data_IF_669375135081
#
_entry.id   IF_669375135081
#
_cell.length_a   1.000
_cell.length_b   1.000
_cell.length_c   1.000
_cell.angle_alpha   90.00
_cell.angle_beta   90.00
_cell.angle_gamma   90.00
#
_symmetry.space_group_name_H-M   'P 1'
#
loop_
_entity.id
_entity.type
_entity.pdbx_description
1 polymer ?
#
# COMPACT_ATOMS: atom_id res chain seq x y z
N UNK A 1 -46.12 7.49 1.41
CA UNK A 1 -46.24 7.40 2.71
C UNK A 1 -47.58 7.39 3.06
N UNK A 2 -48.66 7.69 1.90
CA UNK A 2 -50.05 7.58 2.15
C UNK A 2 -50.55 6.15 2.62
N UNK A 3 -50.30 4.90 1.91
CA UNK A 3 -50.84 3.77 1.97
C UNK A 3 -50.80 3.30 3.54
N UNK A 4 -49.78 3.49 4.57
CA UNK A 4 -49.35 2.70 5.63
C UNK A 4 -50.58 3.50 6.48
N UNK A 5 -50.65 4.42 6.53
CA UNK A 5 -50.90 5.48 7.59
C UNK A 5 -52.40 5.33 7.28
N UNK A 6 -53.30 4.89 6.52
CA UNK A 6 -54.69 3.91 6.30
C UNK A 6 -54.78 2.90 6.60
N UNK A 7 -53.39 1.54 6.56
CA UNK A 7 -53.72 0.37 7.25
C UNK A 7 -53.98 0.72 9.25
N UNK A 8 -52.61 1.36 8.84
CA UNK A 8 -52.33 1.52 10.55
C UNK A 8 -51.18 2.81 10.75
N UNK A 9 -51.56 3.86 11.87
CA UNK A 9 -50.19 4.59 11.89
C UNK A 9 -49.69 4.41 13.15
N UNK A 10 -49.73 2.81 14.27
CA UNK A 10 -48.79 3.15 14.87
C UNK A 10 -47.14 2.52 13.87
N UNK A 11 -47.57 1.72 12.41
CA UNK A 11 -46.38 1.18 11.73
C UNK A 11 -45.92 1.64 11.22
N UNK A 12 -46.21 3.63 11.20
CA UNK A 12 -45.25 4.82 10.75
C UNK A 12 -44.02 4.84 11.19
N UNK A 13 -43.90 4.71 12.12
CA UNK A 13 -42.55 5.10 13.21
C UNK A 13 -41.92 3.85 12.66
N UNK A 14 -42.18 2.46 13.02
CA UNK A 14 -41.13 0.83 12.56
C UNK A 14 -40.71 1.56 11.44
N UNK A 15 -41.72 1.63 10.04
CA UNK A 15 -41.12 2.02 8.97
C UNK A 15 -40.01 2.61 8.66
N UNK A 16 -40.38 4.50 9.07
CA UNK A 16 -39.19 5.29 9.08
C UNK A 16 -37.69 4.66 9.72
N UNK A 17 -38.12 3.91 11.40
CA UNK A 17 -36.71 3.50 11.90
C UNK A 17 -36.04 2.33 10.93
N UNK A 18 -36.88 0.88 10.42
CA UNK A 18 -36.18 0.68 9.47
C UNK A 18 -35.48 1.32 8.43
N UNK A 19 -36.34 2.01 8.07
CA UNK A 19 -35.76 3.03 6.37
C UNK A 19 -34.31 3.80 6.82
N UNK A 20 -34.51 4.28 8.09
CA UNK A 20 -33.14 4.39 8.68
C UNK A 20 -31.54 3.46 8.77
N UNK A 21 -32.39 2.51 9.31
CA UNK A 21 -31.04 1.26 9.47
C UNK A 21 -30.83 0.77 8.04
N UNK A 22 -31.82 0.34 7.45
CA UNK A 22 -31.41 0.50 6.28
C UNK A 22 -30.11 1.09 5.64
N UNK A 23 -30.51 2.50 5.52
CA UNK A 23 -29.85 3.56 5.45
C UNK A 23 -28.08 3.71 5.42
N UNK A 24 -28.36 3.35 7.22
CA UNK A 24 -26.97 3.17 7.68
C UNK A 24 -26.62 2.12 7.30
N UNK A 25 -27.05 0.51 7.19
CA UNK A 25 -26.37 -0.42 6.65
C UNK A 25 -25.52 -0.62 5.43
N UNK A 26 -26.67 0.46 4.67
CA UNK A 26 -26.00 0.80 3.22
C UNK A 26 -24.34 1.59 2.94
N UNK A 27 -24.46 2.67 3.95
CA UNK A 27 -23.37 4.05 4.35
C UNK A 27 -22.15 2.60 4.91
N UNK A 28 -22.38 1.83 6.43
CA UNK A 28 -21.42 0.79 6.47
C UNK A 28 -21.07 -0.11 5.61
N UNK A 29 -21.65 -0.60 4.95
CA UNK A 29 -21.12 -1.50 3.38
C UNK A 29 -20.52 -0.58 2.39
N UNK A 30 -20.53 0.55 1.70
CA UNK A 30 -19.99 1.42 1.48
C UNK A 30 -18.41 1.35 1.80
N UNK A 31 -18.11 2.00 3.39
CA UNK A 31 -17.29 2.52 3.92
C UNK A 31 -16.18 1.03 3.74
N UNK A 32 -16.83 0.09 4.04
CA UNK A 32 -16.52 -1.43 4.08
C UNK A 32 -15.33 -1.46 2.39
N UNK A 33 -16.24 -1.06 1.38
CA UNK A 33 -15.87 -1.17 0.38
C UNK A 33 -15.04 -0.67 -0.19
N UNK A 34 -15.06 0.72 0.17
CA UNK A 34 -13.56 1.84 -0.10
C UNK A 34 -12.54 1.32 1.03
N UNK A 35 -12.88 1.03 1.80
CA UNK A 35 -11.62 0.59 2.92
C UNK A 35 -10.57 -1.27 1.86
N UNK A 36 -11.58 -2.06 1.74
CA UNK A 36 -11.09 -3.54 1.32
C UNK A 36 -10.34 -2.31 -0.26
N UNK A 37 -10.74 -1.29 -0.92
CA UNK A 37 -9.99 -1.25 -2.23
C UNK A 37 -8.85 -0.47 -2.00
N UNK A 38 -9.06 0.63 -1.01
CA UNK A 38 -7.94 1.07 -0.31
C UNK A 38 -6.47 0.00 0.16
N UNK A 39 -7.25 -0.58 1.17
CA UNK A 39 -6.51 -2.08 1.25
C UNK A 39 -5.56 -2.68 0.07
N UNK A 40 -6.16 -3.12 -0.64
CA UNK A 40 -5.59 -3.75 -1.91
C UNK A 40 -4.69 -3.14 -2.69
N UNK A 41 -4.73 -1.34 -2.79
CA UNK A 41 -3.76 -0.97 -3.58
C UNK A 41 -2.69 -0.67 -2.14
N UNK A 42 -2.89 -0.75 -1.10
CA UNK A 42 -1.86 -0.38 -0.34
C UNK A 42 -1.15 -1.04 -0.10
N UNK A 43 -0.99 -2.33 -0.42
CA UNK A 43 -0.15 -3.51 -0.17
C UNK A 43 0.94 -3.29 -1.33
N UNK A 44 0.21 -3.36 -2.64
CA UNK A 44 1.10 -2.93 -3.83
C UNK A 44 2.12 -1.82 -4.14
N UNK A 45 1.63 -0.77 -3.40
CA UNK A 45 2.34 0.59 -3.38
C UNK A 45 3.44 1.25 -2.21
N UNK A 46 2.90 0.21 -1.13
CA UNK A 46 3.62 -0.48 -0.53
C UNK A 46 5.14 -1.28 -0.80
N UNK A 47 4.93 -2.28 -1.20
CA UNK A 47 5.89 -2.80 -1.74
C UNK A 47 6.69 -1.90 -3.13
N UNK A 48 6.36 -1.47 -4.01
CA UNK A 48 6.54 -0.49 -5.23
C UNK A 48 7.74 0.81 -4.52
N UNK A 49 6.59 1.08 -3.12
CA UNK A 49 7.76 2.19 -2.56
C UNK A 49 8.86 1.71 -1.77
N UNK A 50 8.72 0.15 -1.44
CA UNK A 50 10.12 -0.52 -0.79
C UNK A 50 11.29 -0.97 -1.98
N UNK A 51 10.73 -1.23 -2.86
CA UNK A 51 11.67 -1.26 -4.14
C UNK A 51 11.95 -0.05 -4.84
N UNK A 52 11.41 1.19 -4.63
CA UNK A 52 11.65 2.48 -4.74
C UNK A 52 12.62 2.86 -3.95
N UNK A 53 12.53 2.68 -2.95
CA UNK A 53 13.69 3.05 -1.48
C UNK A 53 14.99 2.70 -1.37
N UNK A 54 15.02 1.35 -2.17
CA UNK A 54 16.06 0.43 -2.15
C UNK A 54 17.04 0.96 -3.29
N UNK A 55 16.39 1.45 -4.64
CA UNK A 55 17.25 1.83 -5.51
C UNK A 55 17.19 3.33 -5.39
N UNK A 56 16.33 4.11 -5.11
CA UNK A 56 16.35 5.88 -5.28
C UNK A 56 15.67 6.24 -4.32
N UNK A 57 16.81 5.91 -2.50
CA UNK A 57 16.08 6.14 -1.47
C UNK A 57 16.31 7.73 -1.65
N UNK A 58 15.46 8.45 -0.74
CA UNK A 58 15.03 10.00 -1.10
C UNK A 58 14.77 10.73 -2.31
N UNK A 59 14.19 10.32 -3.27
CA UNK A 59 14.77 10.36 -4.73
C UNK A 59 16.33 10.36 -4.90
N UNK A 60 16.93 10.00 -3.94
CA UNK A 60 18.89 10.14 -4.74
C UNK A 60 18.77 9.15 -5.10
N UNK A 61 20.82 9.00 -5.69
CA UNK A 61 21.84 8.14 -6.31
C UNK A 61 21.36 6.90 -4.76
N UNK A 62 21.40 5.58 -4.73
CA UNK A 62 21.44 4.76 -3.81
C UNK A 62 22.88 5.09 -2.96
N UNK A 63 23.90 4.77 -3.96
CA UNK A 63 25.58 4.77 -3.59
C UNK A 63 25.78 6.39 -2.63
N UNK A 64 24.79 7.29 -2.44
CA UNK A 64 25.07 8.24 -1.73
C UNK A 64 24.50 8.50 -0.80
N UNK A 65 23.12 7.50 -0.56
CA UNK A 65 22.32 7.57 0.62
C UNK A 65 22.32 5.97 1.65
N UNK A 66 22.94 5.14 1.35
CA UNK A 66 22.96 3.54 1.57
C UNK A 66 24.08 3.54 2.15
N UNK A 67 24.78 3.13 3.02
CA UNK A 67 25.91 3.10 3.76
C UNK A 67 26.58 1.26 2.98
N UNK A 68 26.99 0.68 3.12
CA UNK A 68 28.03 -0.09 2.44
C UNK A 68 27.45 -1.23 4.00
N UNK A 69 27.77 -0.74 4.98
CA UNK A 69 27.44 -1.54 6.19
C UNK A 69 25.92 -2.66 6.11
N UNK A 70 25.29 -1.94 5.06
CA UNK A 70 23.85 -2.04 4.99
C UNK A 70 23.94 -3.18 4.51
N UNK A 71 24.26 -3.68 3.03
CA UNK A 71 24.65 -4.77 2.40
C UNK A 71 25.50 -6.05 3.35
N UNK A 72 26.83 -5.43 4.30
CA UNK A 72 27.54 -6.00 4.80
C UNK A 72 26.75 -7.20 6.01
N UNK A 73 25.71 -6.14 6.68
CA UNK A 73 25.04 -7.02 7.41
C UNK A 73 24.00 -7.69 6.70
N UNK A 74 23.38 -7.99 5.59
CA UNK A 74 22.50 -8.43 4.74
C UNK A 74 23.09 -9.54 4.08
N UNK A 75 24.14 -9.81 3.94
CA UNK A 75 25.14 -10.41 2.39
C UNK A 75 26.13 -11.43 3.26
N UNK A 76 26.56 -10.74 4.31
CA UNK A 76 28.07 -11.11 4.86
C UNK A 76 29.37 -10.35 4.31
N UNK A 77 30.54 -10.68 4.41
CA UNK A 77 31.48 -9.91 4.23
C UNK A 77 32.30 -10.28 2.73
N UNK A 78 31.43 -11.77 2.41
CA UNK A 78 31.89 -12.22 0.73
C UNK A 78 30.92 -11.39 0.00
N UNK A 79 30.17 -10.15 -0.14
CA UNK A 79 29.61 -9.48 -0.51
C UNK A 79 30.51 -8.43 -1.10
N UNK A 80 31.21 -8.35 -0.47
CA UNK A 80 32.84 -7.56 -0.59
C UNK A 80 33.31 -7.96 -2.00
N UNK A 81 33.77 -9.45 -1.53
CA UNK A 81 34.50 -9.47 -3.06
C UNK A 81 33.44 -10.05 -4.31
N UNK A 82 32.50 -10.56 -3.99
CA UNK A 82 31.30 -10.42 -5.22
C UNK A 82 31.12 -8.93 -6.10
N UNK A 83 30.99 -7.79 -5.01
CA UNK A 83 30.67 -6.31 -5.88
C UNK A 83 32.50 -5.93 -6.50
N UNK A 84 33.67 -6.91 -6.01
CA UNK A 84 34.88 -6.70 -6.47
C UNK A 84 34.96 -7.57 -7.98
N UNK A 85 34.03 -8.57 -7.98
CA UNK A 85 34.04 -9.41 -9.46
C UNK A 85 33.11 -8.67 -10.92
N UNK A 86 32.02 -8.40 -9.88
CA UNK A 86 31.04 -7.69 -10.62
C UNK A 86 31.35 -6.25 -11.56
N UNK A 87 31.54 -5.59 -10.52
CA UNK A 87 32.31 -4.09 -11.25
C UNK A 87 32.97 -3.51 -12.15
N UNK A 88 32.78 -2.96 -13.18
CA UNK A 88 33.58 -2.96 -14.34
C UNK A 88 33.90 -1.47 -14.32
N UNK A 89 35.30 -1.11 -13.44
CA UNK A 89 36.33 -0.28 -13.44
C UNK A 89 36.13 0.77 -14.11
N UNK A 90 36.41 0.32 -15.68
CA UNK A 90 36.75 1.21 -17.52
C UNK A 90 35.68 1.15 -17.58
N UNK A 91 34.12 1.00 -17.12
CA UNK A 91 32.86 1.57 -18.00
C UNK A 91 32.27 2.59 -16.38
N UNK A 92 32.65 3.90 -17.03
CA UNK A 92 31.83 5.42 -16.50
C UNK A 92 30.20 5.53 -16.89
N UNK A 93 29.51 4.83 -17.30
CA UNK A 93 28.67 4.23 -17.28
C UNK A 93 27.57 4.22 -16.03
N UNK A 94 26.44 4.38 -15.76
CA UNK A 94 25.55 3.47 -14.74
C UNK A 94 25.44 2.17 -15.13
N UNK A 95 25.99 1.60 -14.10
CA UNK A 95 26.10 -0.46 -13.95
C UNK A 95 24.57 -0.53 -12.29
N UNK A 96 24.72 -1.63 -13.05
CA UNK A 96 23.16 -2.11 -12.46
C UNK A 96 24.08 -3.46 -12.03
N UNK A 97 24.21 -3.72 -10.53
CA UNK A 97 24.96 -5.38 -10.00
C UNK A 97 23.76 -6.00 -9.47
N UNK A 98 23.00 -6.85 -10.08
CA UNK A 98 22.20 -8.26 -9.48
C UNK A 98 22.87 -8.85 -8.54
N UNK A 99 22.15 -9.19 -7.49
CA UNK A 99 22.18 -9.97 -6.39
C UNK A 99 21.33 -11.16 -5.63
#
# INVERSE_FOLDING_TARGET
KNNIAQIDKTLIDSVEKNKQRLFQNLEILKEKVEKAQQNKYQITLNQLNKAKSLVFPNNNLQEREINILYYLNKYGLDFVKFLFSELKVNRFTHQIIEL
#
